data_IF_216369024409
#
_entry.id   IF_216369024409
#
_cell.length_a   1.000
_cell.length_b   1.000
_cell.length_c   1.000
_cell.angle_alpha   90.00
_cell.angle_beta   90.00
_cell.angle_gamma   90.00
#
_symmetry.space_group_name_H-M   'P 1'
#
loop_
_entity.id
_entity.type
_entity.pdbx_description
1 polymer ?
#
# COMPACT_ATOMS: atom_id res chain seq x y z
N UNK A 1 6.49 31.52 -43.27
CA UNK A 1 7.76 30.16 -43.10
C UNK A 1 7.69 30.14 -41.21
N UNK A 2 7.60 31.44 -40.82
CA UNK A 2 7.49 30.87 -39.05
C UNK A 2 6.45 29.87 -38.26
N UNK A 3 5.42 29.80 -38.86
CA UNK A 3 3.95 29.14 -38.59
C UNK A 3 4.55 27.77 -38.39
N UNK A 4 5.45 26.75 -39.32
CA UNK A 4 5.90 25.41 -39.42
C UNK A 4 6.72 25.07 -38.34
N UNK A 5 7.63 25.92 -37.91
CA UNK A 5 8.75 25.50 -36.72
C UNK A 5 7.91 25.73 -35.39
N UNK A 6 6.75 26.22 -35.28
CA UNK A 6 6.66 26.56 -34.21
C UNK A 6 5.13 25.28 -33.68
N UNK A 7 4.36 24.85 -35.03
CA UNK A 7 3.92 23.82 -35.06
C UNK A 7 4.56 22.29 -34.74
N UNK A 8 5.64 21.93 -35.82
CA UNK A 8 6.25 21.03 -35.27
C UNK A 8 7.18 20.92 -33.49
N UNK A 9 7.85 22.44 -33.11
CA UNK A 9 7.85 21.97 -31.73
C UNK A 9 6.70 21.82 -30.93
N UNK A 10 5.70 22.56 -31.21
CA UNK A 10 4.74 21.53 -30.42
C UNK A 10 4.26 20.07 -30.62
N UNK A 11 4.31 19.66 -31.68
CA UNK A 11 4.62 17.85 -31.83
C UNK A 11 5.46 17.32 -31.02
N UNK A 12 6.65 18.38 -30.89
CA UNK A 12 7.63 17.38 -30.66
C UNK A 12 7.39 17.07 -28.98
N UNK A 13 7.00 18.65 -28.33
CA UNK A 13 6.54 18.67 -26.67
C UNK A 13 5.79 17.45 -27.07
N UNK A 14 4.25 17.54 -27.62
CA UNK A 14 3.45 16.03 -27.11
C UNK A 14 4.24 15.06 -27.39
N UNK A 15 4.97 14.48 -28.31
CA UNK A 15 5.85 13.31 -28.38
C UNK A 15 6.18 12.85 -27.47
N UNK A 16 7.32 14.01 -26.69
CA UNK A 16 7.78 14.02 -25.46
C UNK A 16 7.03 13.67 -24.45
N UNK A 17 5.93 14.26 -24.18
CA UNK A 17 5.29 14.34 -23.20
C UNK A 17 4.38 12.92 -23.23
N UNK A 18 4.76 12.11 -24.15
CA UNK A 18 4.05 10.46 -24.28
C UNK A 18 5.55 9.75 -23.65
N UNK A 19 6.89 10.24 -23.68
CA UNK A 19 7.74 9.35 -22.53
C UNK A 19 6.75 8.94 -21.51
N UNK A 20 6.14 7.73 -21.34
CA UNK A 20 5.17 7.36 -20.36
C UNK A 20 6.33 7.36 -19.04
N UNK A 21 5.75 7.92 -17.70
CA UNK A 21 6.55 7.62 -16.53
C UNK A 21 7.06 6.10 -16.21
N UNK A 22 8.24 6.04 -16.47
CA UNK A 22 9.51 5.40 -16.46
C UNK A 22 9.44 4.65 -14.65
N UNK A 23 8.49 4.39 -14.01
CA UNK A 23 8.18 3.71 -13.04
C UNK A 23 9.43 2.82 -12.55
N UNK A 24 10.65 2.84 -11.47
CA UNK A 24 11.38 1.85 -11.74
C UNK A 24 10.33 0.46 -11.16
N UNK A 25 11.33 -0.44 -11.63
CA UNK A 25 10.83 -1.66 -11.36
C UNK A 25 11.07 -2.15 -9.63
N UNK A 26 9.82 -2.40 -8.67
CA UNK A 26 9.79 -2.59 -7.60
C UNK A 26 10.22 -4.05 -7.26
N UNK A 27 11.19 -4.77 -6.30
CA UNK A 27 11.43 -5.60 -5.99
C UNK A 27 10.18 -6.40 -5.51
N UNK A 28 10.06 -7.76 -5.89
CA UNK A 28 9.01 -8.93 -5.18
C UNK A 28 8.79 -8.42 -4.20
N UNK A 29 7.69 -8.87 -3.09
CA UNK A 29 7.45 -8.65 -1.82
C UNK A 29 7.90 -9.89 -0.48
N UNK A 30 8.74 -9.96 0.02
CA UNK A 30 9.36 -11.17 0.73
C UNK A 30 8.49 -12.03 1.30
N UNK A 31 6.91 -11.68 1.30
CA UNK A 31 5.99 -12.89 0.96
C UNK A 31 5.13 -13.13 -0.11
N UNK A 32 4.52 -14.21 -0.40
CA UNK A 32 3.76 -13.56 -1.19
C UNK A 32 2.36 -13.46 -1.28
N UNK A 33 1.94 -11.97 -1.99
CA UNK A 33 0.94 -11.75 -2.62
C UNK A 33 0.46 -10.91 -1.10
N UNK A 34 1.89 -10.36 -0.54
CA UNK A 34 1.67 -9.56 0.69
C UNK A 34 2.21 -8.04 -0.18
N UNK A 35 1.80 -7.32 -0.75
CA UNK A 35 2.40 -5.77 -1.57
C UNK A 35 3.07 -4.69 -0.38
N UNK A 36 2.26 -4.83 0.95
CA UNK A 36 2.62 -3.92 1.67
C UNK A 36 2.58 -4.65 3.29
N UNK A 37 3.96 -4.66 3.63
CA UNK A 37 4.13 -5.60 5.64
C UNK A 37 4.39 -4.56 5.96
N UNK A 38 3.81 -4.57 7.15
CA UNK A 38 3.86 -4.22 8.62
C UNK A 38 4.58 -4.89 9.61
N UNK A 39 5.76 -4.46 10.12
CA UNK A 39 6.27 -5.12 11.20
C UNK A 39 6.25 -4.57 12.32
N UNK A 40 6.44 -4.90 13.58
CA UNK A 40 7.20 -4.29 14.89
C UNK A 40 8.32 -4.93 15.39
N UNK A 41 8.89 -3.63 15.79
CA UNK A 41 9.72 -3.72 16.53
C UNK A 41 10.05 -2.96 17.76
N UNK A 42 9.76 -3.41 18.79
CA UNK A 42 9.56 -2.29 20.26
C UNK A 42 9.07 -3.91 20.94
N UNK A 43 10.02 -3.18 22.35
CA UNK A 43 10.10 -5.04 23.36
C UNK A 43 8.61 -5.05 24.06
N UNK A 44 8.07 -6.17 23.94
CA UNK A 44 6.32 -6.47 24.39
C UNK A 44 6.25 -7.03 25.91
N UNK A 45 7.47 -7.18 26.48
CA UNK A 45 7.64 -8.02 27.69
C UNK A 45 7.34 -7.58 28.66
N UNK A 46 7.25 -5.98 28.56
CA UNK A 46 6.89 -5.09 29.57
C UNK A 46 6.26 -3.85 28.68
N UNK A 47 5.71 -3.06 28.86
CA UNK A 47 5.22 -1.91 27.56
C UNK A 47 4.68 -0.15 28.39
N UNK A 48 4.32 0.74 27.37
CA UNK A 48 3.62 2.19 27.82
C UNK A 48 3.19 2.71 26.34
N UNK A 49 2.16 3.58 26.08
CA UNK A 49 2.27 4.27 25.40
C UNK A 49 0.98 5.11 25.45
N UNK A 50 0.78 6.46 24.96
CA UNK A 50 -0.58 7.81 25.11
C UNK A 50 -0.40 8.20 23.78
N UNK A 51 -1.09 8.38 22.71
CA UNK A 51 -0.87 9.57 21.67
C UNK A 51 -2.25 9.41 20.70
N UNK A 52 -2.51 10.03 20.47
CA UNK A 52 -3.30 10.47 19.16
C UNK A 52 -2.88 10.32 17.63
N UNK A 53 -1.89 9.08 17.29
CA UNK A 53 -1.61 9.83 15.86
C UNK A 53 -2.47 9.47 15.23
N UNK A 54 -1.90 10.06 13.65
CA UNK A 54 -2.62 10.29 12.90
C UNK A 54 -2.27 8.93 11.65
N UNK A 55 -2.51 8.28 11.71
CA UNK A 55 -2.70 6.94 11.08
C UNK A 55 -2.68 7.06 9.97
N UNK A 56 -3.65 8.08 9.20
CA UNK A 56 -3.90 8.30 7.51
C UNK A 56 -2.54 9.00 6.78
N UNK A 57 -2.70 10.14 7.54
CA UNK A 57 -1.35 10.67 7.66
C UNK A 57 0.08 10.07 7.47
N UNK A 58 0.31 9.43 7.48
CA UNK A 58 1.85 8.19 8.23
C UNK A 58 1.64 7.42 7.40
N UNK A 59 1.00 6.41 8.05
CA UNK A 59 0.61 4.62 7.22
C UNK A 59 -0.07 4.82 6.32
N UNK A 60 -0.95 5.39 6.04
CA UNK A 60 -1.74 5.25 4.79
C UNK A 60 -1.27 6.16 3.73
N UNK A 61 -0.39 7.28 4.11
CA UNK A 61 0.10 7.94 2.99
C UNK A 61 1.42 7.17 2.23
N UNK A 62 2.08 6.55 3.49
CA UNK A 62 3.11 5.66 3.41
C UNK A 62 2.84 4.19 2.06
N UNK A 63 1.59 3.97 2.40
CA UNK A 63 1.31 2.78 1.75
C UNK A 63 0.60 3.11 0.03
N UNK A 64 0.23 4.67 0.08
CA UNK A 64 -0.82 5.23 -0.98
C UNK A 64 0.42 5.22 -1.71
N UNK A 65 1.73 6.04 -1.71
CA UNK A 65 2.69 6.40 -1.89
C UNK A 65 3.58 5.09 -2.81
N UNK A 66 3.28 3.91 -2.18
CA UNK A 66 3.77 2.55 -2.91
C UNK A 66 5.36 2.21 -2.39
N UNK A 67 5.26 2.13 -0.82
CA UNK A 67 6.29 1.79 -0.05
C UNK A 67 6.40 -0.07 -0.29
N UNK A 68 6.96 -0.99 0.29
CA UNK A 68 7.38 -1.98 0.52
C UNK A 68 6.42 -2.50 2.00
N UNK A 69 6.02 -1.59 2.56
CA UNK A 69 5.65 -1.79 4.26
C UNK A 69 6.28 -0.82 4.59
N UNK A 70 6.05 -0.89 6.21
CA UNK A 70 6.66 0.02 7.45
C UNK A 70 7.16 -1.19 8.26
N UNK A 71 7.97 0.01 9.42
CA UNK A 71 8.19 -1.25 10.79
C UNK A 71 7.99 0.21 11.86
N UNK A 72 7.21 -0.58 12.51
CA UNK A 72 7.08 0.49 13.87
C UNK A 72 8.00 -0.12 14.85
N UNK A 73 8.75 1.31 15.12
CA UNK A 73 10.07 0.91 16.69
C UNK A 73 9.29 1.99 17.44
N UNK A 74 9.66 1.50 18.71
CA UNK A 74 9.10 2.09 19.98
C UNK A 74 10.20 1.83 20.97
N UNK A 75 10.27 2.83 21.70
CA UNK A 75 11.64 3.38 23.06
C UNK A 75 11.35 2.27 24.31
N UNK A 76 11.90 1.96 24.43
CA UNK A 76 12.07 0.67 25.98
C UNK A 76 11.29 1.72 26.45
N UNK A 77 10.74 3.33 26.90
CA UNK A 77 10.15 3.67 27.53
C UNK A 77 8.58 3.33 27.76
N UNK A 78 8.22 2.47 26.60
CA UNK A 78 7.33 2.29 25.86
C UNK A 78 7.23 0.95 25.91
N UNK A 79 8.43 0.31 27.17
CA UNK A 79 8.36 -1.36 27.40
C UNK A 79 8.41 -1.13 29.05
N UNK A 80 7.86 -0.09 29.81
CA UNK A 80 8.63 0.22 31.67
C UNK A 80 7.67 -1.12 32.36
N UNK A 81 6.27 -0.51 32.06
CA UNK A 81 5.52 -1.64 33.29
C UNK A 81 4.06 -2.04 32.73
N UNK A 82 3.49 -2.38 33.64
CA UNK A 82 2.22 -3.27 33.46
C UNK A 82 0.93 -2.44 33.12
N UNK A 83 0.46 -1.58 33.42
CA UNK A 83 -0.28 -0.04 32.67
C UNK A 83 -0.26 0.16 31.65
N UNK A 84 1.36 -0.14 32.09
CA UNK A 84 1.69 0.65 30.14
C UNK A 84 1.85 -0.73 29.49
N UNK A 85 1.52 -1.83 29.71
CA UNK A 85 1.69 -3.03 29.10
C UNK A 85 0.47 -3.12 28.19
N UNK A 86 -0.44 -2.63 28.84
CA UNK A 86 -2.10 -2.77 28.53
C UNK A 86 -2.18 -1.55 27.64
N UNK A 87 -1.85 -0.33 28.11
CA UNK A 87 -2.12 0.73 26.69
C UNK A 87 -1.49 0.13 25.04
N UNK A 88 -0.42 -0.29 25.31
CA UNK A 88 0.22 -0.93 23.84
C UNK A 88 -0.96 -1.63 23.65
N UNK A 89 -1.00 -2.79 24.42
CA UNK A 89 -1.88 -4.23 23.57
C UNK A 89 -3.03 -3.14 23.02
N UNK A 90 -3.93 -2.49 23.91
CA UNK A 90 -4.95 -2.16 23.90
C UNK A 90 -4.91 -0.81 22.74
N UNK A 91 -3.80 -0.53 22.07
CA UNK A 91 -4.13 0.47 20.91
C UNK A 91 -3.59 -0.50 19.75
N UNK A 92 -2.80 -1.49 19.91
CA UNK A 92 -3.06 -3.00 18.76
C UNK A 92 -3.59 -3.12 18.72
N UNK A 93 -4.20 -4.21 19.47
CA UNK A 93 -5.77 -4.72 19.51
C UNK A 93 -7.28 -3.99 19.40
N UNK A 94 -7.11 -2.81 19.19
CA UNK A 94 -7.78 -1.79 18.54
C UNK A 94 -7.63 -0.88 17.98
N UNK A 95 -7.34 0.54 17.65
CA UNK A 95 -7.49 1.11 16.85
C UNK A 95 -6.50 1.20 15.65
N UNK A 96 -5.22 0.90 16.20
CA UNK A 96 -3.70 0.48 15.02
C UNK A 96 -4.23 -0.74 14.60
N UNK A 97 -4.12 -1.85 14.89
CA UNK A 97 -4.58 -3.23 14.45
C UNK A 97 -5.44 -3.16 13.11
N UNK A 98 -6.67 -2.63 13.27
CA UNK A 98 -7.93 -2.18 12.67
C UNK A 98 -7.26 -1.65 11.21
N UNK A 99 -6.93 -0.33 11.86
CA UNK A 99 -6.02 0.94 10.87
C UNK A 99 -5.06 -0.26 9.54
N UNK A 100 -4.14 -1.03 10.33
CA UNK A 100 -3.27 -1.76 9.59
C UNK A 100 -3.74 -3.12 8.83
N UNK A 101 -4.72 -3.66 9.50
CA UNK A 101 -5.78 -4.58 8.58
C UNK A 101 -6.58 -3.87 7.27
N UNK A 102 -7.29 -2.96 7.34
CA UNK A 102 -7.60 -2.18 6.80
C UNK A 102 -6.54 -1.51 5.59
N UNK A 103 -5.46 -1.10 5.74
CA UNK A 103 -4.63 -0.22 4.76
C UNK A 103 -3.87 -2.04 4.35
N UNK A 104 -3.16 -3.08 4.55
CA UNK A 104 -2.46 -3.92 4.04
C UNK A 104 -3.81 -4.68 3.36
N UNK A 105 -4.95 -5.27 3.67
CA UNK A 105 -6.23 -5.20 2.78
C UNK A 105 -6.40 -5.20 1.31
N UNK A 106 -6.24 -3.73 1.62
CA UNK A 106 -6.68 -2.67 0.51
C UNK A 106 -5.13 -2.84 -0.49
N UNK A 107 -4.22 -2.60 0.02
CA UNK A 107 -3.03 -2.87 -1.05
C UNK A 107 -3.28 -4.09 -1.52
N UNK A 108 -3.45 -5.18 -0.90
CA UNK A 108 -3.36 -6.76 -1.46
C UNK A 108 -4.77 -6.60 -2.24
N UNK A 109 -5.72 -6.42 -2.50
CA UNK A 109 -6.98 -5.96 -3.11
C UNK A 109 -6.46 -5.13 -4.32
N UNK A 110 -6.03 -3.71 -4.41
CA UNK A 110 -5.86 -3.44 -5.24
C UNK A 110 -4.50 -3.88 -6.13
N UNK A 111 -3.27 -4.63 -5.59
CA UNK A 111 -2.21 -5.23 -5.81
C UNK A 111 -3.08 -6.48 -6.99
N UNK A 112 -3.83 -7.24 -6.54
CA UNK A 112 -4.51 -8.22 -7.50
C UNK A 112 -5.35 -7.79 -8.46
N UNK A 113 -6.29 -6.98 -8.24
CA UNK A 113 -7.43 -6.45 -9.46
C UNK A 113 -6.71 -5.75 -10.19
N UNK A 114 -5.65 -4.59 -10.02
CA UNK A 114 -5.50 -3.72 -10.28
C UNK A 114 -3.97 -3.91 -11.16
N UNK A 115 -3.18 -4.69 -10.33
CA UNK A 115 -1.78 -5.08 -11.42
C UNK A 115 -1.73 -6.35 -11.21
N UNK A 116 -2.26 -7.49 -11.67
CA UNK A 116 -2.62 -8.68 -11.80
C UNK A 116 -1.70 -9.48 -10.54
N UNK A 117 -1.74 -9.11 -9.42
CA UNK A 117 -0.58 -9.14 -8.27
C UNK A 117 0.85 -9.52 -8.83
N UNK A 118 1.12 -8.77 -9.46
CA UNK A 118 2.26 -8.72 -10.39
C UNK A 118 3.38 -7.37 -10.32
N UNK A 119 2.75 -6.44 -9.24
CA UNK A 119 2.95 -4.91 -9.12
C UNK A 119 2.04 -4.34 -7.25
N UNK A 120 2.68 -3.46 -7.11
CA UNK A 120 1.92 -2.40 -6.05
C UNK A 120 1.47 -0.87 -7.05
N UNK A 121 0.53 -1.02 -5.98
CA UNK A 121 -0.44 0.06 -6.21
C UNK A 121 0.44 1.56 -5.88
N UNK A 122 0.33 2.83 -6.40
CA UNK A 122 0.89 3.70 -6.11
C UNK A 122 -0.23 5.02 -6.98
N UNK A 123 -0.19 6.01 -5.79
CA UNK A 123 -0.73 6.94 -6.24
C UNK A 123 -0.39 7.84 -7.55
N UNK A 124 -1.41 8.11 -8.16
CA UNK A 124 -0.82 8.88 -9.01
C UNK A 124 -0.61 10.59 -9.11
N UNK A 125 -1.46 10.80 -8.25
CA UNK A 125 -1.11 12.04 -7.90
C UNK A 125 -0.37 12.54 -6.71
N UNK A 126 0.78 12.49 -6.30
CA UNK A 126 1.26 12.96 -4.96
C UNK A 126 0.60 14.22 -4.20
N UNK A 127 0.27 14.61 -4.42
CA UNK A 127 -1.17 15.81 -4.00
C UNK A 127 -2.90 15.34 -4.11
N UNK A 128 -3.17 14.73 -4.39
CA UNK A 128 -4.30 14.23 -3.98
C UNK A 128 -4.61 13.31 -3.12
N UNK A 129 -5.86 13.45 -1.96
CA UNK A 129 -6.13 12.84 -1.23
C UNK A 129 -6.74 11.18 -0.96
N UNK A 130 -6.11 10.91 -2.12
CA UNK A 130 -6.18 9.20 -1.76
C UNK A 130 -5.39 8.11 -1.50
N UNK A 131 -6.10 7.51 -0.85
CA UNK A 131 -5.49 6.46 0.15
C UNK A 131 -5.65 5.08 -0.04
N UNK A 132 -5.40 3.80 -0.03
CA UNK A 132 -5.05 2.31 0.01
C UNK A 132 -6.21 2.13 1.10
N UNK A 133 -7.44 2.44 1.24
CA UNK A 133 -8.41 1.61 2.39
C UNK A 133 -9.32 0.75 1.80
N UNK A 134 -9.83 0.00 2.67
CA UNK A 134 -11.21 -1.33 2.40
C UNK A 134 -12.48 0.16 2.34
N UNK A 135 -13.22 -0.24 1.15
CA UNK A 135 -14.16 0.40 1.40
C UNK A 135 -15.49 -0.07 2.23
N UNK A 136 -15.89 0.60 3.73
CA UNK A 136 -16.42 0.45 4.70
C UNK A 136 -17.93 -0.41 4.03
N UNK A 137 -18.06 -0.11 2.60
CA UNK A 137 -19.82 -0.81 2.24
C UNK A 137 -19.46 -1.62 2.00
N UNK A 138 -18.69 -2.20 0.93
CA UNK A 138 -18.23 -3.62 0.91
C UNK A 138 -17.63 -4.53 1.39
N UNK A 139 -16.72 -4.26 2.71
CA UNK A 139 -15.64 -4.77 3.36
C UNK A 139 -15.95 -4.30 5.28
N UNK A 140 -16.33 -5.27 5.98
CA UNK A 140 -16.04 -5.14 7.24
C UNK A 140 -15.10 -6.17 7.79
N UNK A 141 -13.97 -5.46 8.61
CA UNK A 141 -13.46 -6.40 9.77
C UNK A 141 -13.93 -6.69 10.99
N UNK A 142 -13.66 -8.04 10.85
CA UNK A 142 -14.96 -9.12 11.81
C UNK A 142 -13.38 -9.18 13.07
N UNK A 143 -13.47 -8.90 14.17
CA UNK A 143 -11.93 -9.51 15.11
C UNK A 143 -12.96 -10.66 16.12
N UNK A 144 -12.41 -11.87 15.82
CA UNK A 144 -12.88 -13.12 16.85
C UNK A 144 -11.92 -13.23 17.74
N UNK A 145 -12.46 -13.49 18.78
CA UNK A 145 -11.30 -13.73 19.90
C UNK A 145 -11.63 -14.37 20.95
N UNK A 146 -11.23 -14.98 21.95
CA UNK A 146 -11.06 -15.06 23.17
C UNK A 146 -10.27 -14.55 24.12
N UNK A 147 -9.75 -14.18 25.32
CA UNK A 147 -8.77 -13.39 26.09
C UNK A 147 -7.39 -13.92 25.75
N UNK A 148 -7.14 -15.19 25.26
CA UNK A 148 -5.62 -15.29 24.81
C UNK A 148 -5.47 -15.21 23.16
N UNK A 149 -6.69 -15.19 22.14
CA UNK A 149 -6.12 -15.20 20.74
C UNK A 149 -7.04 -14.56 19.94
N UNK A 150 -7.00 -13.45 19.35
CA UNK A 150 -7.60 -12.77 18.49
C UNK A 150 -7.25 -13.37 17.13
N UNK A 151 -8.47 -13.70 16.66
CA UNK A 151 -8.22 -13.52 14.75
C UNK A 151 -8.91 -12.19 14.11
N UNK A 152 -8.28 -11.55 13.23
CA UNK A 152 -8.90 -11.04 12.58
C UNK A 152 -9.60 -11.47 10.85
N UNK A 153 -10.31 -11.01 10.64
CA UNK A 153 -11.07 -11.63 9.29
C UNK A 153 -11.79 -10.32 8.60
N UNK A 154 -11.25 -10.51 7.39
CA UNK A 154 -12.10 -9.47 6.19
C UNK A 154 -12.95 -10.41 5.54
N UNK A 155 -14.52 -9.63 5.99
CA UNK A 155 -15.46 -10.04 5.23
C UNK A 155 -15.99 -9.40 3.72
N UNK A 156 -16.12 -9.52 2.76
CA UNK A 156 -16.58 -8.61 1.58
C UNK A 156 -15.85 -9.02 0.22
N UNK A 157 -16.02 -8.19 -0.65
CA UNK A 157 -15.87 -8.25 -2.08
C UNK A 157 -15.74 -7.09 -2.88
N UNK A 158 -14.78 -7.07 -3.40
CA UNK A 158 -14.14 -5.72 -4.66
C UNK A 158 -15.89 -5.46 -5.33
N UNK A 159 -16.06 -4.58 -5.39
CA UNK A 159 -17.34 -3.52 -6.52
C UNK A 159 -16.90 -2.95 -7.60
N UNK A 160 -17.83 -2.78 -8.55
CA UNK A 160 -17.39 -2.04 -9.79
C UNK A 160 -16.76 -0.86 -9.56
N UNK A 161 -17.50 0.38 -8.91
CA UNK A 161 -17.72 1.28 -8.62
C UNK A 161 -16.26 1.27 -7.67
N UNK A 162 -15.70 0.88 -6.75
CA UNK A 162 -14.41 0.75 -5.99
C UNK A 162 -13.25 0.25 -6.90
N UNK A 163 -13.55 -0.66 -7.95
CA UNK A 163 -12.56 -1.10 -8.87
C UNK A 163 -12.19 0.50 -10.05
N UNK A 164 -13.21 0.99 -10.25
CA UNK A 164 -13.11 1.57 -10.71
C UNK A 164 -12.42 3.60 -10.03
N UNK A 165 -13.03 3.33 -8.75
CA UNK A 165 -11.91 4.47 -7.63
C UNK A 165 -10.75 4.36 -7.97
N UNK A 166 -9.85 2.57 -7.80
CA UNK A 166 -8.71 2.67 -8.05
C UNK A 166 -8.15 2.83 -9.14
N UNK A 167 -8.99 2.02 -10.54
CA UNK A 167 -8.55 2.37 -11.65
C UNK A 167 -8.22 4.20 -11.82
N UNK A 168 -9.01 4.83 -11.19
CA UNK A 168 -8.81 6.72 -11.73
C UNK A 168 -7.49 6.86 -10.47
N UNK A 169 -7.58 6.46 -9.57
CA UNK A 169 -6.45 7.50 -8.32
C UNK A 169 -5.10 6.50 -8.70
N UNK A 170 -4.75 5.37 -8.58
CA UNK A 170 -3.71 4.30 -8.66
C UNK A 170 -3.13 4.00 -10.12
N UNK A 171 -2.16 3.59 -9.91
CA UNK A 171 -1.24 3.14 -11.23
C UNK A 171 -0.42 1.91 -10.64
N UNK A 172 0.23 1.36 -11.41
CA UNK A 172 0.79 0.19 -10.97
C UNK A 172 2.37 0.39 -10.92
N UNK A 173 2.92 0.19 -9.77
CA UNK A 173 4.85 -0.23 -10.12
C UNK A 173 4.77 -1.46 -10.45
N UNK A 174 5.40 -2.20 -10.97
CA UNK A 174 5.63 -3.82 -11.27
C UNK A 174 6.74 -4.14 -10.79
N UNK A 175 6.36 -5.40 -10.01
CA UNK A 175 7.54 -6.11 -9.87
C UNK A 175 8.88 -6.46 -10.68
N UNK A 176 9.79 -6.69 -10.51
CA UNK A 176 10.90 -7.27 -11.44
C UNK A 176 10.31 -8.80 -12.25
N UNK A 177 11.19 -8.65 -13.61
CA UNK A 177 10.57 -9.75 -14.33
C UNK A 177 8.98 -9.22 -14.85
N UNK A 178 8.39 -8.23 -14.91
CA UNK A 178 7.06 -7.75 -14.82
C UNK A 178 7.07 -6.18 -15.54
N UNK A 179 6.23 -5.97 -16.43
CA UNK A 179 5.88 -5.04 -17.32
C UNK A 179 4.14 -4.54 -17.91
N UNK A 180 3.99 -3.74 -18.60
CA UNK A 180 2.60 -3.12 -18.66
C UNK A 180 2.41 -2.24 -18.02
N UNK A 181 0.94 -1.80 -18.22
CA UNK A 181 0.12 -0.78 -17.36
C UNK A 181 -0.18 -1.44 -16.16
N UNK A 182 -0.71 -2.97 -16.67
CA UNK A 182 -1.16 -3.36 -15.39
C UNK A 182 -0.63 -4.81 -15.09
N UNK A 183 0.80 -4.60 -14.87
CA UNK A 183 1.75 -5.80 -15.30
C UNK A 183 1.30 -6.93 -15.48
N UNK A 184 0.62 -6.82 -17.05
CA UNK A 184 -0.16 -7.99 -17.13
C UNK A 184 0.80 -8.96 -18.44
N UNK A 185 2.30 -8.47 -18.48
CA UNK A 185 2.90 -9.04 -19.47
C UNK A 185 4.41 -9.59 -18.55
N UNK A 186 5.32 -10.41 -19.16
CA UNK A 186 6.42 -11.07 -18.40
C UNK A 186 7.64 -10.14 -19.29
N UNK A 187 8.56 -9.94 -18.77
CA UNK A 187 9.84 -9.73 -19.08
C UNK A 187 10.62 -10.11 -19.72
N UNK A 188 10.88 -10.38 -20.76
CA UNK A 188 11.74 -11.72 -21.31
C UNK A 188 13.03 -11.60 -21.29
N UNK A 189 13.32 -9.68 -20.67
CA UNK A 189 14.87 -9.51 -21.08
C UNK A 189 15.72 -10.53 -19.61
N UNK A 190 15.34 -11.22 -18.81
CA UNK A 190 16.28 -11.95 -17.76
C UNK A 190 16.22 -13.77 -18.15
N UNK A 191 15.74 -13.92 -19.81
CA UNK A 191 15.85 -15.54 -19.67
C UNK A 191 17.14 -16.01 -20.10
N UNK A 192 17.79 -14.81 -20.43
CA UNK A 192 19.17 -15.07 -21.25
C UNK A 192 20.27 -14.58 -20.21
N UNK A 193 19.73 -15.29 -18.94
CA UNK A 193 20.95 -14.87 -18.21
C UNK A 193 21.26 -16.31 -17.39
N UNK A 194 20.85 -17.70 -17.81
CA UNK A 194 21.03 -19.18 -17.26
C UNK A 194 21.85 -19.70 -18.47
#
# INVERSE_FOLDING_TARGET
>A
MYHLWIKCLAAWIFLKRFNGVHVMQAKAPMYPNEPFLVFWNAPTTQCRLRYKEDLVNTVGETAAMGAAGIVFWGSMQYASTVDSCRKVKDYIDGPLGRYIVNVTTAAKICSHFLCKKHGRCVRKHSDSNAFLHLFPDSFRILVHGNATEKKVIVKGKLELENLIFLINNFMCQCYQGWKGLYCEKHSIKDIRKI
#
